data_IF_621751831205
#
_entry.id   IF_621751831205
#
_cell.length_a   1.000
_cell.length_b   1.000
_cell.length_c   1.000
_cell.angle_alpha   90.00
_cell.angle_beta   90.00
_cell.angle_gamma   90.00
#
_symmetry.space_group_name_H-M   'P 1'
#
loop_
_entity.id
_entity.type
_entity.pdbx_description
1 polymer ?
#
# COMPACT_ATOMS: atom_id res chain seq x y z
N UNK A 1 -44.94 -30.69 -9.20
CA UNK A 1 -44.01 -30.54 -10.02
C UNK A 1 -43.00 -29.58 -9.98
N UNK A 2 -41.73 -30.09 -9.79
CA UNK A 2 -40.44 -29.09 -9.46
C UNK A 2 -40.18 -27.64 -10.75
N UNK A 3 -40.20 -26.78 -9.73
CA UNK A 3 -39.43 -25.81 -10.65
C UNK A 3 -38.43 -25.51 -10.65
N UNK A 4 -37.35 -26.05 -11.48
CA UNK A 4 -35.86 -25.66 -10.87
C UNK A 4 -35.57 -24.47 -10.88
N UNK A 5 -34.80 -23.89 -9.60
CA UNK A 5 -34.27 -22.62 -10.17
C UNK A 5 -33.44 -22.41 -10.99
N UNK A 6 -33.46 -21.70 -11.52
CA UNK A 6 -31.82 -21.34 -12.97
C UNK A 6 -30.93 -20.66 -12.39
N UNK A 7 -29.66 -21.23 -11.83
CA UNK A 7 -28.87 -21.14 -11.33
C UNK A 7 -27.48 -20.61 -12.29
N UNK A 8 -28.03 -19.33 -12.98
CA UNK A 8 -27.21 -19.06 -13.79
C UNK A 8 -27.85 -17.43 -14.00
N UNK A 9 -27.31 -16.30 -14.18
CA UNK A 9 -26.03 -15.72 -13.99
C UNK A 9 -25.92 -14.73 -12.71
N UNK A 10 -25.37 -15.07 -11.86
CA UNK A 10 -24.84 -13.60 -10.82
C UNK A 10 -23.17 -13.56 -11.08
N UNK A 11 -23.00 -13.24 -12.31
CA UNK A 11 -21.36 -13.41 -12.49
C UNK A 11 -21.19 -12.03 -11.80
N UNK A 12 -21.07 -11.57 -10.20
CA UNK A 12 -20.82 -10.39 -9.58
C UNK A 12 -19.30 -10.15 -10.62
N UNK A 13 -19.70 -9.13 -10.71
CA UNK A 13 -18.00 -8.45 -11.48
C UNK A 13 -17.00 -8.53 -9.80
N UNK A 14 -15.66 -9.20 -10.47
CA UNK A 14 -14.79 -9.63 -9.53
C UNK A 14 -14.34 -7.88 -8.99
N UNK A 15 -14.35 -7.62 -7.62
CA UNK A 15 -13.86 -6.79 -7.16
C UNK A 15 -12.43 -6.08 -7.86
N UNK A 16 -12.52 -5.07 -7.93
CA UNK A 16 -10.97 -4.21 -8.28
C UNK A 16 -10.06 -4.80 -6.73
N UNK A 17 -8.82 -5.07 -7.73
CA UNK A 17 -8.02 -4.55 -6.71
C UNK A 17 -7.94 -3.35 -5.37
N UNK A 18 -8.06 -2.19 -6.13
CA UNK A 18 -8.65 -0.83 -5.26
C UNK A 18 -9.69 -1.32 -4.54
N UNK A 19 -10.71 -1.99 -4.68
CA UNK A 19 -11.67 -1.86 -3.05
C UNK A 19 -11.38 -2.63 -2.11
N UNK A 20 -10.39 -3.84 -2.46
CA UNK A 20 -9.60 -4.41 -1.44
C UNK A 20 -8.66 -3.78 -0.53
N UNK A 21 -7.50 -3.08 -1.51
CA UNK A 21 -7.13 -2.34 -0.98
C UNK A 21 -6.56 -0.78 -1.57
N UNK A 22 -7.00 0.42 -1.10
CA UNK A 22 -7.60 1.88 -1.78
C UNK A 22 -5.71 1.76 -1.92
N UNK A 23 -5.34 2.11 -2.79
CA UNK A 23 -4.41 3.02 -3.32
C UNK A 23 -4.34 4.36 -4.41
N UNK A 24 -3.65 5.17 -4.43
CA UNK A 24 -3.64 6.46 -5.39
C UNK A 24 -2.95 6.07 -6.63
N UNK A 25 -2.90 6.56 -7.19
CA UNK A 25 -2.27 6.65 -8.82
C UNK A 25 -2.26 8.20 -8.95
N UNK A 26 -0.79 8.68 -9.28
CA UNK A 26 -0.51 9.61 -9.62
C UNK A 26 -0.71 9.55 -11.13
N UNK A 27 -1.12 10.63 -11.92
CA UNK A 27 -1.36 11.03 -13.22
C UNK A 27 -0.06 10.73 -14.39
N UNK A 28 1.56 10.92 -13.73
CA UNK A 28 2.57 10.30 -14.31
C UNK A 28 3.51 10.02 -13.15
N UNK A 29 4.10 9.08 -13.74
CA UNK A 29 5.65 8.27 -12.78
C UNK A 29 6.52 10.07 -12.15
N UNK A 30 6.72 10.77 -12.60
CA UNK A 30 7.05 12.49 -12.33
C UNK A 30 7.13 12.96 -11.02
N UNK A 31 5.64 12.44 -10.60
CA UNK A 31 5.10 12.86 -9.71
C UNK A 31 5.39 12.21 -8.19
N UNK A 32 5.98 11.39 -8.65
CA UNK A 32 6.64 10.19 -7.18
C UNK A 32 7.63 10.80 -6.51
N UNK A 33 7.35 11.76 -5.73
CA UNK A 33 8.50 11.90 -5.34
C UNK A 33 7.92 12.14 -3.77
N UNK A 34 9.02 11.04 -2.89
CA UNK A 34 9.08 10.38 -2.19
C UNK A 34 10.81 11.06 -1.56
N UNK A 35 11.03 10.76 0.05
CA UNK A 35 12.34 10.83 0.44
C UNK A 35 13.31 9.99 0.09
N UNK A 36 14.42 10.39 -0.63
CA UNK A 36 15.23 9.55 -1.33
C UNK A 36 16.53 9.42 -0.80
N UNK A 37 16.53 9.84 0.58
CA UNK A 37 17.90 10.40 1.29
C UNK A 37 17.65 10.44 2.74
N UNK A 38 18.63 9.97 3.84
CA UNK A 38 18.48 10.13 5.40
C UNK A 38 17.05 9.31 6.12
N UNK A 39 17.82 9.57 7.22
CA UNK A 39 16.52 8.40 8.20
C UNK A 39 15.14 8.57 8.41
N UNK A 40 14.19 7.74 7.65
CA UNK A 40 13.05 7.74 7.69
C UNK A 40 12.59 7.25 8.87
N UNK A 41 11.53 7.39 9.64
CA UNK A 41 11.05 7.03 10.99
C UNK A 41 9.83 6.38 10.95
N UNK A 42 9.22 5.21 10.65
CA UNK A 42 7.86 4.78 10.24
C UNK A 42 7.35 4.57 12.06
N UNK A 43 6.06 4.83 11.62
CA UNK A 43 4.50 4.76 12.34
C UNK A 43 5.33 3.02 12.99
N UNK A 44 4.51 2.76 13.99
CA UNK A 44 5.09 1.84 15.02
C UNK A 44 3.90 0.69 14.81
N UNK A 45 2.86 1.09 14.14
CA UNK A 45 1.74 0.28 13.48
C UNK A 45 2.23 -0.17 11.96
N UNK A 46 3.06 0.60 11.25
CA UNK A 46 3.95 0.07 10.40
C UNK A 46 5.05 -1.05 10.65
N UNK A 47 6.02 -0.84 11.82
CA UNK A 47 7.22 -1.52 12.06
C UNK A 47 6.82 -2.49 13.25
N UNK A 48 6.42 -3.52 13.30
CA UNK A 48 5.43 -3.93 14.10
C UNK A 48 6.92 -4.50 14.43
N UNK A 49 8.19 -5.16 14.11
CA UNK A 49 9.52 -5.59 14.26
C UNK A 49 10.76 -4.62 15.47
N UNK A 50 9.47 -3.57 15.89
CA UNK A 50 10.27 -2.65 16.69
C UNK A 50 10.98 -1.64 16.64
N UNK A 51 11.93 -2.09 15.42
CA UNK A 51 12.63 -1.04 14.43
C UNK A 51 11.72 -0.16 13.42
N UNK A 52 12.11 0.91 14.10
CA UNK A 52 11.43 1.82 13.02
C UNK A 52 12.00 3.70 12.46
N UNK A 53 12.97 3.26 12.81
CA UNK A 53 14.35 3.83 12.03
C UNK A 53 15.08 3.28 10.39
N UNK A 54 15.02 3.95 9.46
CA UNK A 54 15.49 3.65 8.31
C UNK A 54 16.61 4.63 7.92
N UNK A 55 17.45 4.05 7.50
CA UNK A 55 18.54 4.82 6.75
C UNK A 55 18.25 4.84 5.18
N UNK A 56 17.81 5.73 4.28
CA UNK A 56 17.44 6.19 2.84
C UNK A 56 18.73 5.84 2.03
N UNK A 57 19.76 6.44 2.69
CA UNK A 57 21.41 6.27 2.25
C UNK A 57 21.84 4.61 1.76
N UNK A 58 21.01 3.64 2.81
CA UNK A 58 21.21 2.65 2.79
C UNK A 58 20.81 1.99 1.78
N UNK A 59 21.00 0.69 0.66
CA UNK A 59 19.98 0.17 -0.21
C UNK A 59 19.26 -0.61 0.47
N UNK A 60 19.76 -1.40 1.58
CA UNK A 60 18.84 -2.69 2.27
C UNK A 60 17.62 -2.00 2.82
N UNK A 61 17.91 -0.61 3.80
CA UNK A 61 16.55 0.10 4.31
C UNK A 61 16.08 0.78 3.74
N UNK A 62 16.35 1.29 2.89
CA UNK A 62 15.11 2.01 1.57
C UNK A 62 14.68 1.08 1.22
N UNK A 63 14.85 -0.16 0.59
CA UNK A 63 14.18 -1.20 -0.09
C UNK A 63 13.18 -1.81 0.98
N UNK A 64 13.38 -1.75 2.46
CA UNK A 64 12.76 -2.39 3.64
C UNK A 64 11.48 -1.69 3.87
N UNK A 65 11.81 -0.07 3.78
CA UNK A 65 10.79 1.15 4.49
C UNK A 65 9.89 1.10 2.96
N UNK A 66 10.31 1.31 1.85
CA UNK A 66 9.50 0.71 0.50
C UNK A 66 8.74 -0.67 0.75
N UNK A 67 9.11 -1.48 0.96
CA UNK A 67 8.28 -2.57 1.09
C UNK A 67 7.64 -2.94 2.28
N UNK A 68 7.57 -2.25 3.15
CA UNK A 68 6.55 -2.32 4.38
C UNK A 68 5.80 -1.26 4.07
N UNK A 69 6.01 0.12 3.60
CA UNK A 69 4.69 1.07 2.93
C UNK A 69 3.95 0.38 2.36
N UNK A 70 4.62 -0.44 1.20
CA UNK A 70 3.63 -0.61 -0.11
C UNK A 70 2.77 -1.70 0.81
N UNK A 71 3.26 -2.23 1.38
CA UNK A 71 2.12 -3.58 1.88
C UNK A 71 1.41 -2.60 2.82
N UNK A 72 1.57 -2.65 3.70
CA UNK A 72 1.03 -1.64 5.12
C UNK A 72 0.71 -0.60 5.17
N UNK A 73 0.82 0.05 4.34
CA UNK A 73 0.41 1.65 4.35
C UNK A 73 -0.90 2.21 3.87
N UNK A 74 -1.19 3.05 4.67
CA UNK A 74 -2.44 3.74 3.69
C UNK A 74 -2.49 4.79 3.54
N UNK A 75 -3.38 5.96 2.75
CA UNK A 75 -3.34 6.67 2.35
C UNK A 75 -2.51 7.82 3.64
N UNK A 76 -2.94 7.50 4.62
CA UNK A 76 -2.74 8.55 5.86
C UNK A 76 -1.39 8.48 6.29
N UNK A 77 -0.81 7.16 6.27
CA UNK A 77 0.31 6.80 6.73
C UNK A 77 1.19 7.35 5.42
N UNK A 78 0.79 7.55 4.16
CA UNK A 78 2.17 8.05 2.91
C UNK A 78 1.21 9.56 3.21
N UNK A 79 0.68 10.00 3.12
CA UNK A 79 0.94 11.64 3.49
C UNK A 79 1.49 12.33 4.63
N UNK A 80 1.60 11.23 5.97
CA UNK A 80 2.82 11.38 6.68
C UNK A 80 4.09 11.55 6.58
N UNK A 81 4.52 10.79 5.43
CA UNK A 81 5.72 10.56 5.32
C UNK A 81 6.53 11.47 4.03
N UNK A 82 5.37 12.00 3.36
CA UNK A 82 5.73 13.03 2.53
C UNK A 82 5.61 14.92 2.44
N UNK A 83 4.95 14.92 3.65
CA UNK A 83 4.33 16.02 4.59
C UNK A 83 5.80 16.42 5.23
#
# INVERSE_FOLDING_TARGET
MRHTVNMSERISTPFSFAEVKPYEVVDSLAELHGPEHGVLRLPVELAWGGRTEFDLDDEYDRTAVYKIVLEEGTKQHLGELVS
#
